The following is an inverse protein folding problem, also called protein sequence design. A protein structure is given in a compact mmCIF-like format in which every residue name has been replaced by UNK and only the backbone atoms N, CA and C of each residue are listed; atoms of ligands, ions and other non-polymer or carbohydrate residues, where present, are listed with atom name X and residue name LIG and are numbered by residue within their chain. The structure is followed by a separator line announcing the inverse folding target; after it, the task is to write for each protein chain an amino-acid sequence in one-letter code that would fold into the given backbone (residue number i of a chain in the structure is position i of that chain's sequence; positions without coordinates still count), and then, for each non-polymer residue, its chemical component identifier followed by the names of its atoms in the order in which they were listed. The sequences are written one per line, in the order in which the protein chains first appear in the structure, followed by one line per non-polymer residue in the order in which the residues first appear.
data_IF_845643657848
#
_entry.id   IF_845643657848
#
_cell.length_a   1.000
_cell.length_b   1.000
_cell.length_c   1.000
_cell.angle_alpha   90.00
_cell.angle_beta   90.00
_cell.angle_gamma   90.00
#
_symmetry.space_group_name_H-M   'P 1'
#
loop_
_entity.id
_entity.type
_entity.pdbx_description
1 polymer ?
#
# COMPACT_ATOMS: atom_id res chain seq x y z
N UNK A 1 -15.89 0.51 4.11
CA UNK A 1 -14.75 1.20 4.84
C UNK A 1 -15.21 2.46 4.05
N UNK A 2 -14.72 3.68 4.52
CA UNK A 2 -14.70 4.76 4.12
C UNK A 2 -12.87 5.25 3.75
N UNK A 3 -13.13 6.16 3.26
CA UNK A 3 -11.71 6.51 2.62
C UNK A 3 -10.51 6.91 3.65
N UNK A 4 -11.35 7.32 4.98
CA UNK A 4 -10.83 7.52 6.38
C UNK A 4 -10.63 6.24 7.37
N UNK A 5 -11.55 5.10 7.05
CA UNK A 5 -10.92 3.93 7.22
C UNK A 5 -9.77 3.13 6.63
N UNK A 6 -9.69 3.50 5.23
CA UNK A 6 -8.63 2.67 4.48
C UNK A 6 -7.44 3.39 5.00
N UNK A 7 -7.27 5.08 4.82
CA UNK A 7 -6.08 5.49 5.52
C UNK A 7 -5.80 5.41 6.51
N UNK A 8 -6.52 4.90 7.63
CA UNK A 8 -5.91 3.97 9.22
C UNK A 8 -5.77 2.80 8.97
N UNK A 9 -5.98 2.04 8.06
CA UNK A 9 -5.63 0.82 7.70
C UNK A 9 -3.69 1.01 7.04
N UNK A 10 -3.81 2.29 6.64
CA UNK A 10 -2.27 2.24 5.72
C UNK A 10 -1.54 3.04 7.14
N UNK A 11 -2.07 3.37 7.84
CA UNK A 11 -1.19 3.93 9.34
C UNK A 11 -0.63 3.02 10.27
N UNK A 12 -0.76 1.50 9.88
CA UNK A 12 -0.97 0.50 10.64
C UNK A 12 0.76 -0.38 10.08
N UNK A 13 0.70 0.28 8.72
CA UNK A 13 1.77 -0.35 7.76
C UNK A 13 3.43 -0.29 8.51
N UNK A 14 3.89 0.38 8.95
CA UNK A 14 5.16 0.36 10.49
C UNK A 14 4.92 -0.76 11.19
N UNK A 15 3.99 -1.06 11.71
CA UNK A 15 3.87 -2.51 12.40
C UNK A 15 3.53 -3.60 11.43
N UNK A 16 3.00 -3.44 10.61
CA UNK A 16 2.34 -4.58 10.03
C UNK A 16 3.64 -5.37 9.17
N UNK A 17 4.59 -4.24 8.57
CA UNK A 17 5.78 -5.11 7.63
C UNK A 17 6.73 -4.56 8.78
N UNK A 18 7.36 -3.80 9.32
CA UNK A 18 8.66 -4.09 10.23
C UNK A 18 8.57 -5.28 11.11
N UNK A 19 7.75 -5.48 11.79
CA UNK A 19 7.73 -7.16 12.76
C UNK A 19 7.99 -8.34 11.32
N UNK A 20 7.96 -8.26 10.35
CA UNK A 20 7.87 -9.23 9.20
C UNK A 20 9.38 -8.86 8.71
N UNK A 21 10.37 -10.04 9.25
CA UNK A 21 11.78 -9.58 8.96
C UNK A 21 11.51 -10.47 7.55
N UNK A 22 11.39 -11.34 7.02
CA UNK A 22 11.58 -12.07 6.07
C UNK A 22 11.26 -10.53 4.75
N UNK A 23 10.40 -9.76 5.03
CA UNK A 23 9.23 -9.06 4.41
C UNK A 23 10.75 -7.49 4.24
N UNK A 24 10.94 -7.30 5.22
CA UNK A 24 11.82 -5.70 5.15
C UNK A 24 13.37 -6.46 4.58
N UNK A 25 13.51 -7.69 4.45
CA UNK A 25 15.08 -8.47 3.65
C UNK A 25 14.59 -7.99 2.62
N UNK A 26 13.51 -8.33 2.20
CA UNK A 26 13.23 -8.40 0.55
C UNK A 26 13.68 -7.36 0.00
N UNK A 27 13.16 -5.80 0.76
CA UNK A 27 13.23 -4.55 0.85
C UNK A 27 14.21 -3.78 0.89
N UNK A 28 15.41 -4.65 1.23
CA UNK A 28 16.15 -4.05 1.91
C UNK A 28 17.95 -2.90 0.98
N UNK A 29 17.47 -3.12 -0.13
CA UNK A 29 18.12 -1.80 -1.09
C UNK A 29 17.01 -0.82 -1.59
N UNK A 30 15.70 -0.68 -0.83
CA UNK A 30 14.98 0.30 -1.49
C UNK A 30 15.34 1.25 -0.12
N UNK A 31 15.07 2.24 -0.85
CA UNK A 31 14.86 3.47 0.54
C UNK A 31 14.13 4.80 -0.52
N UNK A 32 13.16 4.74 -0.41
CA UNK A 32 12.14 5.64 -1.10
C UNK A 32 10.70 5.70 -0.35
N UNK A 33 9.97 7.10 -0.57
CA UNK A 33 8.82 7.72 -0.21
C UNK A 33 8.05 7.63 -1.57
N UNK A 34 7.05 7.19 -1.27
CA UNK A 34 5.72 6.91 -2.16
C UNK A 34 4.44 7.28 -1.33
N UNK A 35 3.86 7.14 -2.29
CA UNK A 35 2.11 8.16 -1.97
C UNK A 35 0.64 7.27 -2.30
N UNK A 36 0.25 6.88 -1.24
CA UNK A 36 -0.88 5.76 -1.64
C UNK A 36 -2.22 6.62 -1.48
N UNK A 37 -2.81 6.29 -2.58
CA UNK A 37 -4.46 7.19 -2.69
C UNK A 37 -5.66 6.06 -2.10
N UNK A 38 -5.64 6.71 -0.74
CA UNK A 38 -6.69 6.29 0.20
C UNK A 38 -8.34 6.96 -0.21
N UNK A 39 -8.64 6.17 -1.75
CA UNK A 39 -9.83 7.68 -2.28
C UNK A 39 -9.24 8.49 -2.36
N UNK A 40 -9.67 9.70 -1.58
CA UNK A 40 -9.62 10.94 -1.93
C UNK A 40 -8.53 11.82 -1.14
N UNK A 41 -7.98 10.73 0.18
CA UNK A 41 -6.74 10.74 1.02
C UNK A 41 -5.41 10.27 0.50
N UNK A 42 -4.50 11.25 0.40
CA UNK A 42 -3.23 10.96 -0.09
C UNK A 42 -3.06 10.45 1.40
N UNK A 43 -2.09 9.60 1.09
CA UNK A 43 -0.94 8.85 2.19
C UNK A 43 0.48 8.50 1.94
N UNK A 44 1.09 9.25 2.47
CA UNK A 44 2.76 9.09 2.41
C UNK A 44 3.64 7.89 3.53
N UNK A 45 4.08 6.93 2.76
CA UNK A 45 4.84 6.38 3.10
C UNK A 45 6.05 6.22 2.71
N UNK A 46 6.74 6.31 3.73
CA UNK A 46 8.90 6.34 3.95
C UNK A 46 9.09 4.83 3.92
N UNK A 47 10.22 4.50 3.28
CA UNK A 47 10.69 3.27 3.49
C UNK A 47 12.50 3.77 3.42
N UNK A 48 12.87 2.96 4.04
CA UNK A 48 13.99 2.78 4.44
C UNK A 48 14.79 1.71 4.97
N UNK A 49 15.58 1.24 3.91
CA UNK A 49 16.24 -0.57 3.64
C UNK A 49 15.10 -1.45 3.53
N UNK A 50 14.14 -1.25 3.01
CA UNK A 50 13.15 -2.33 3.44
C UNK A 50 11.69 -1.97 4.44
N UNK A 51 12.28 -1.11 5.56
CA UNK A 51 11.44 -0.52 6.70
C UNK A 51 10.91 0.60 6.25
N UNK A 52 9.28 0.00 6.79
CA UNK A 52 8.03 1.03 6.80
C UNK A 52 8.64 2.37 7.99
N UNK A 53 9.40 3.32 7.93
CA UNK A 53 9.81 4.42 8.75
C UNK A 53 9.02 5.47 9.26
N UNK A 54 7.95 5.18 8.50
CA UNK A 54 6.79 6.70 8.63
C UNK A 54 5.45 6.38 7.52
N UNK A 55 4.69 6.95 8.60
CA UNK A 55 2.98 6.70 7.53
C UNK A 55 2.55 8.25 7.33
N UNK A 56 2.51 9.50 6.96
CA UNK A 56 1.43 10.76 6.82
C UNK A 56 0.23 10.67 6.42
N UNK A 57 -0.70 10.60 6.71
CA UNK A 57 -2.09 10.69 6.07
C UNK A 57 -2.11 12.16 6.23
N UNK A 58 -2.38 12.76 4.77
CA UNK A 58 -2.70 14.16 4.10
C UNK A 58 -1.48 14.89 4.17
N UNK A 59 -0.05 14.62 4.01
CA UNK A 59 0.82 14.93 4.28
C UNK A 59 0.46 16.56 3.42
N UNK A 60 2.05 17.61 3.87
CA UNK A 60 1.74 18.73 3.34
C UNK A 60 2.47 18.65 2.06
N UNK A 61 1.69 19.80 1.07
CA UNK A 61 1.58 19.68 -0.53
C UNK A 61 3.14 19.66 -0.74
N UNK A 62 4.30 20.01 -0.29
CA UNK A 62 5.68 20.07 -0.61
C UNK A 62 6.22 19.04 -0.62
N UNK A 63 5.85 17.95 0.07
CA UNK A 63 6.68 16.68 0.40
C UNK A 63 6.76 15.66 -0.51
N UNK A 64 7.90 15.49 -1.01
CA UNK A 64 8.03 14.49 -2.64
C UNK A 64 8.19 13.16 -2.49
N UNK A 65 7.44 12.67 -3.39
CA UNK A 65 7.68 11.22 -3.64
C UNK A 65 7.57 10.45 -4.94
N UNK A 66 8.18 9.19 -4.88
CA UNK A 66 9.10 9.09 -6.35
C UNK A 66 7.56 8.15 -6.70
N UNK A 67 7.36 7.85 -6.26
CA UNK A 67 5.29 7.15 -7.32
C UNK A 67 4.79 6.89 -6.65
N UNK A 68 3.15 6.94 -7.02
CA UNK A 68 1.65 6.65 -6.44
C UNK A 68 1.03 5.45 -6.72
N UNK A 69 0.21 4.88 -5.37
CA UNK A 69 -0.34 4.13 -6.18
C UNK A 69 -1.51 4.29 -5.74
N UNK A 70 -2.96 4.69 -6.55
CA UNK A 70 -3.97 4.94 -6.21
C UNK A 70 -5.12 4.45 -6.50
N UNK A 71 -6.48 4.18 -5.14
CA UNK A 71 -7.43 3.69 -5.38
C UNK A 71 -8.28 3.79 -4.86
N UNK A 72 -9.83 3.57 -4.89
CA UNK A 72 -10.88 4.02 -4.03
C UNK A 72 -10.73 2.95 -2.68
N UNK A 73 -11.69 3.54 -2.07
CA UNK A 73 -11.90 3.05 -0.46
C UNK A 73 -12.13 1.34 -1.19
N UNK A 74 -13.18 1.03 -2.09
CA UNK A 74 -13.83 0.21 -2.14
C UNK A 74 -12.86 -0.98 -2.53
N UNK A 75 -12.21 -0.53 -3.49
CA UNK A 75 -11.08 -1.38 -4.45
C UNK A 75 -9.69 -1.95 -3.34
N UNK A 76 -9.42 -1.35 -2.34
CA UNK A 76 -8.62 -1.47 -1.22
C UNK A 76 -9.01 -2.33 -0.35
N UNK A 77 -10.28 -2.27 -0.21
CA UNK A 77 -11.66 -3.50 0.67
C UNK A 77 -10.83 -4.45 0.31
N UNK A 78 -11.75 -4.80 -1.23
CA UNK A 78 -11.85 -6.06 -1.97
C UNK A 78 -10.35 -6.19 -1.91
N UNK A 79 -9.28 -5.60 -2.37
CA UNK A 79 -7.86 -6.50 -2.21
C UNK A 79 -7.57 -6.72 -1.31
N UNK A 80 -7.68 -6.36 0.05
CA UNK A 80 -7.60 -6.76 1.43
C UNK A 80 -7.99 -8.21 1.88
N UNK A 81 -8.86 -8.61 1.43
CA UNK A 81 -10.22 -9.76 1.85
C UNK A 81 -8.73 -10.94 1.89
N UNK A 82 -8.87 -12.00 2.19
CA UNK A 82 -8.80 -12.95 2.37
C UNK A 82 -8.42 -13.63 1.49
N UNK A 83 -9.79 -13.62 0.92
CA UNK A 83 -9.86 -14.53 -0.56
C UNK A 83 -10.51 -13.57 -1.38
N UNK A 84 -9.53 -12.58 -2.16
CA UNK A 84 -9.75 -11.49 -3.49
C UNK A 84 -10.44 -12.77 -4.65
N UNK A 85 -11.09 -11.66 -5.07
CA UNK A 85 -12.37 -11.81 -6.42
C UNK A 85 -11.12 -11.50 -7.44
N UNK A 86 -11.21 -12.18 -8.82
CA UNK A 86 -10.29 -12.15 -9.43
C UNK A 86 -10.36 -10.36 -9.84
N UNK A 87 -9.27 -10.13 -10.20
CA UNK A 87 -8.66 -8.34 -10.90
C UNK A 87 -8.26 -7.74 -9.27
N UNK A 88 -8.84 -8.20 -7.85
CA UNK A 88 -8.27 -8.05 -7.04
C UNK A 88 -7.63 -8.61 -5.98
N UNK A 89 -7.06 -9.52 -6.55
CA UNK A 89 -5.89 -10.49 -5.80
C UNK A 89 -4.24 -10.00 -5.93
N UNK A 90 -4.20 -8.78 -6.85
CA UNK A 90 -2.73 -8.94 -7.04
C UNK A 90 -3.14 -6.94 -7.82
N UNK A 91 -1.88 -6.15 -7.46
CA UNK A 91 -2.12 -4.58 -7.64
C UNK A 91 -1.98 -4.44 -8.76
N UNK A 92 -1.23 -5.37 -10.07
CA UNK A 92 -1.24 -5.25 -11.60
C UNK A 92 -2.27 -5.81 -11.86
N UNK A 93 -3.25 -6.56 -11.48
CA UNK A 93 -3.93 -6.99 -12.27
C UNK A 93 -5.11 -5.74 -11.96
N UNK A 94 -5.29 -4.69 -10.70
CA UNK A 94 -6.25 -4.12 -10.56
C UNK A 94 -5.86 -2.95 -11.20
N UNK A 95 -4.75 -2.66 -11.73
CA UNK A 95 -4.18 -1.76 -12.59
C UNK A 95 -4.63 -1.99 -14.47
N UNK A 96 -4.72 -3.04 -14.40
CA UNK A 96 -5.63 -3.30 -15.59
C UNK A 96 -7.26 -3.42 -16.09
N UNK A 97 -7.51 -3.52 -14.56
CA UNK A 97 -9.05 -3.11 -14.81
C UNK A 97 -9.63 -1.86 -14.22
N UNK A 98 -8.52 -0.95 -14.18
CA UNK A 98 -8.87 0.44 -13.66
C UNK A 98 -9.27 0.77 -12.19
N UNK A 99 -9.34 -0.64 -11.44
CA UNK A 99 -9.12 -0.56 -10.20
C UNK A 99 -8.37 0.51 -9.21
N UNK A 100 -7.12 0.63 -9.89
CA UNK A 100 -6.23 0.78 -9.51
C UNK A 100 -5.02 1.98 -10.70
N UNK A 101 -4.55 3.01 -9.67
CA UNK A 101 -3.54 3.83 -10.93
C UNK A 101 -2.18 3.84 -10.17
N UNK A 102 -1.35 3.69 -11.27
CA UNK A 102 0.32 3.84 -10.69
C UNK A 102 0.76 4.97 -11.64
N UNK A 103 1.37 6.03 -11.03
CA UNK A 103 1.94 7.04 -11.06
C UNK A 103 2.83 7.72 -10.90
N UNK A 104 3.99 8.24 -11.85
CA UNK A 104 5.39 9.07 -11.15
C UNK A 104 6.39 8.10 -11.79
N UNK A 105 7.76 7.86 -11.38
CA UNK A 105 8.57 7.07 -11.18
C UNK A 105 8.81 5.70 -11.12
N UNK A 106 8.78 5.07 -11.75
CA UNK A 106 7.89 3.58 -12.32
C UNK A 106 9.53 2.57 -11.32
N UNK A 107 10.58 3.21 -12.00
CA UNK A 107 11.79 2.91 -11.68
C UNK A 107 11.64 1.38 -10.32
N UNK A 108 11.65 2.42 -8.93
CA UNK A 108 11.86 1.77 -8.12
C UNK A 108 10.72 1.17 -7.79
N UNK A 109 9.59 1.24 -7.87
CA UNK A 109 8.62 0.19 -7.91
C UNK A 109 9.20 -1.14 -9.01
N UNK A 110 9.10 -1.45 -10.19
CA UNK A 110 9.40 -2.56 -10.54
C UNK A 110 10.85 -3.11 -10.15
N UNK A 111 11.54 -2.03 -9.94
CA UNK A 111 12.78 -3.12 -9.43
C UNK A 111 12.78 -3.71 -7.78
N UNK A 112 11.48 -3.11 -7.70
CA UNK A 112 10.90 -3.86 -6.18
C UNK A 112 9.35 -4.40 -6.14
N UNK A 113 8.75 -4.68 -7.22
CA UNK A 113 7.85 -4.99 -7.28
C UNK A 113 7.23 -6.11 -6.39
N UNK A 114 7.98 -6.84 -6.17
CA UNK A 114 7.30 -7.91 -5.05
C UNK A 114 7.20 -7.37 -3.64
N UNK A 115 8.38 -6.67 -3.24
CA UNK A 115 8.07 -6.19 -2.00
C UNK A 115 7.47 -4.96 -1.75
N UNK A 116 6.98 -4.17 -3.13
CA UNK A 116 5.73 -3.13 -2.77
C UNK A 116 4.75 -4.02 -3.16
N UNK A 117 4.04 -4.78 -3.57
CA UNK A 117 2.91 -5.49 -3.56
C UNK A 117 2.75 -6.23 -2.10
N UNK A 118 3.84 -6.88 -1.14
CA UNK A 118 3.74 -7.71 -0.25
C UNK A 118 3.48 -6.66 0.89
N UNK A 119 3.65 -5.36 1.11
CA UNK A 119 3.76 -4.28 1.34
C UNK A 119 1.97 -4.32 1.72
N UNK A 120 1.99 -3.46 0.20
CA UNK A 120 0.28 -3.07 0.12
C UNK A 120 -0.92 -4.50 0.87
N UNK A 121 -0.15 -5.60 0.40
CA UNK A 121 -0.68 -6.65 1.00
C UNK A 121 -0.73 -7.10 2.42
N UNK A 122 -0.03 -6.52 3.33
CA UNK A 122 0.04 -6.73 4.61
C UNK A 122 -0.74 -6.28 5.61
N UNK A 123 -2.24 -5.92 5.67
CA UNK A 123 -3.55 -5.42 5.75
C UNK A 123 -3.84 -7.00 5.42
N UNK A 124 -4.07 -7.37 4.68
CA UNK A 124 -4.64 -8.39 4.09
C UNK A 124 -4.54 -9.63 5.13
N UNK A 125 -2.95 -9.75 4.84
CA UNK A 125 -2.29 -11.11 6.52
C UNK A 125 -3.01 -10.74 7.60
N UNK A 126 -2.91 -9.82 7.78
CA UNK A 126 -3.57 -9.49 9.62
C UNK A 126 -4.77 -9.77 9.51
N UNK A 127 -5.76 -9.54 8.45
CA UNK A 127 -7.21 -9.86 8.44
C UNK A 127 -8.02 -8.90 8.49
N UNK A 128 -7.31 -7.42 8.20
CA UNK A 128 -7.79 -6.12 7.97
C UNK A 128 -9.10 -6.27 7.41
N UNK A 129 -9.50 -6.67 6.02
CA UNK A 129 -10.03 -6.95 5.35
C UNK A 129 -11.38 -7.20 5.34
N UNK A 130 -11.17 -7.69 6.30
CA UNK A 130 -12.88 -9.23 6.89
C UNK A 130 -12.58 -8.82 8.12
N UNK A 131 -12.27 -7.73 8.95
CA UNK A 131 -12.62 -7.73 10.06
C UNK A 131 -14.23 -7.10 10.50
N UNK A 132 -14.39 -6.08 9.11
CA UNK A 132 -15.44 -5.47 9.14
C UNK A 132 -16.80 -6.57 8.70
N UNK A 133 -16.57 -7.55 8.33
CA UNK A 133 -17.92 -8.53 8.17
C UNK A 133 -18.52 -8.90 9.04
N UNK A 134 -18.44 -8.74 10.46
CA UNK A 134 -18.89 -9.39 11.78
C UNK A 134 -19.61 -7.79 11.68
#
# INVERSE_FOLDING_TARGET
MTDEDVAAVFERLPALVNGDIPLVRRGRFLTTAFLIGAGDIPVLATVREGAVTGVTVSPPPMRSWRFAVRAGADAWRRFWRAEPEPGYHDLLAMTRFGAARIEGDLHPLMANLRYVKEVLEAPRRAGLGDGDAG
#
